data_IF_425362397986
#
_entry.id   IF_425362397986
#
_cell.length_a   1.000
_cell.length_b   1.000
_cell.length_c   1.000
_cell.angle_alpha   90.00
_cell.angle_beta   90.00
_cell.angle_gamma   90.00
#
_symmetry.space_group_name_H-M   'P 1'
#
loop_
_entity.id
_entity.type
_entity.pdbx_description
1 polymer ?
#
# COMPACT_ATOMS: atom_id res chain seq x y z
N UNK A 1 13.26 -26.70 3.96
CA UNK A 1 12.90 -26.70 2.83
C UNK A 1 11.14 -26.92 2.72
N UNK A 2 10.61 -28.11 3.32
CA UNK A 2 9.14 -28.06 3.39
C UNK A 2 8.23 -27.26 4.19
N UNK A 3 8.91 -26.38 5.43
CA UNK A 3 7.94 -25.32 6.23
C UNK A 3 8.55 -24.39 5.63
N UNK A 4 9.31 -23.22 5.00
CA UNK A 4 9.58 -22.39 3.69
C UNK A 4 8.11 -22.18 2.59
N UNK A 5 8.34 -23.76 2.32
CA UNK A 5 6.77 -23.53 0.97
C UNK A 5 5.92 -23.43 1.27
N UNK A 6 5.51 -23.95 2.88
CA UNK A 6 4.48 -23.81 3.18
C UNK A 6 4.25 -22.50 3.47
N UNK A 7 4.49 -21.97 4.32
CA UNK A 7 4.81 -20.11 4.48
C UNK A 7 4.68 -19.40 3.25
N UNK A 8 5.23 -19.74 2.16
CA UNK A 8 5.14 -19.24 0.71
C UNK A 8 3.92 -19.30 0.44
N UNK A 9 3.22 -20.32 0.46
CA UNK A 9 1.88 -20.32 0.30
C UNK A 9 0.76 -20.09 0.85
N UNK A 10 0.59 -20.09 2.23
CA UNK A 10 0.19 -18.95 3.03
C UNK A 10 0.26 -17.67 2.65
N UNK A 11 1.55 -16.97 2.65
CA UNK A 11 1.33 -15.58 2.19
C UNK A 11 1.13 -15.28 0.59
N UNK A 12 0.86 -16.01 0.02
CA UNK A 12 0.26 -15.70 -1.04
C UNK A 12 -1.23 -15.91 -1.45
N UNK A 13 -2.09 -16.99 -0.34
CA UNK A 13 -2.96 -17.12 -0.16
C UNK A 13 -3.64 -15.89 0.81
N UNK A 14 -2.81 -15.11 1.74
CA UNK A 14 -3.12 -14.07 2.70
C UNK A 14 -3.14 -12.60 1.59
N UNK A 15 -2.07 -13.08 0.93
CA UNK A 15 -2.47 -11.41 -0.57
C UNK A 15 -3.70 -11.94 -0.99
N UNK A 16 -4.16 -12.80 -1.43
CA UNK A 16 -5.30 -13.23 -2.31
C UNK A 16 -6.38 -12.61 -1.61
N UNK A 17 -6.40 -12.87 0.16
CA UNK A 17 -7.75 -12.54 0.73
C UNK A 17 -7.72 -11.46 1.24
N UNK A 18 -6.14 -10.57 0.94
CA UNK A 18 -6.31 -8.85 0.96
C UNK A 18 -6.61 -8.10 0.03
N UNK A 19 -6.61 -8.70 -1.30
CA UNK A 19 -6.62 -8.13 -2.11
C UNK A 19 -8.60 -7.87 -2.26
N UNK A 20 -9.21 -9.31 -1.87
CA UNK A 20 -10.12 -9.28 -1.98
C UNK A 20 -11.18 -8.13 -0.95
N UNK A 21 -10.63 -8.24 -0.08
CA UNK A 21 -10.30 -6.91 1.14
C UNK A 21 -10.27 -5.54 0.79
N UNK A 22 -9.32 -5.24 -0.59
CA UNK A 22 -9.00 -4.05 -0.58
C UNK A 22 -10.68 -3.79 -1.63
N UNK A 23 -11.20 -4.69 -2.56
CA UNK A 23 -12.40 -4.83 -3.40
C UNK A 23 -13.82 -4.54 -2.50
N UNK A 24 -13.57 -5.11 -0.94
CA UNK A 24 -14.53 -4.42 -0.10
C UNK A 24 -15.27 -5.65 0.42
N UNK A 25 -14.92 -6.87 0.28
CA UNK A 25 -15.00 -8.04 1.39
C UNK A 25 -14.03 -8.29 2.69
N UNK A 26 -15.18 -7.60 3.44
CA UNK A 26 -14.63 -7.82 4.97
C UNK A 26 -14.88 -8.69 5.80
N UNK A 27 -14.96 -10.26 4.94
CA UNK A 27 -14.61 -11.60 5.71
C UNK A 27 -13.01 -11.80 5.09
N UNK A 28 -12.99 -11.28 3.69
CA UNK A 28 -11.58 -11.77 3.38
C UNK A 28 -10.32 -10.64 4.52
N UNK A 29 -10.65 -9.64 4.74
CA UNK A 29 -10.09 -8.58 6.09
C UNK A 29 -9.58 -9.75 7.12
N UNK A 30 -10.95 -9.84 7.71
CA UNK A 30 -10.68 -10.93 8.88
C UNK A 30 -10.08 -12.05 8.56
N UNK A 31 -10.26 -13.14 7.25
CA UNK A 31 -9.12 -14.10 6.93
C UNK A 31 -8.01 -13.19 7.12
N UNK A 32 -7.41 -12.49 5.96
CA UNK A 32 -5.97 -11.93 5.67
C UNK A 32 -5.34 -11.56 7.22
N UNK A 33 -6.15 -10.73 8.07
CA UNK A 33 -5.19 -10.02 9.26
C UNK A 33 -4.96 -11.75 10.10
N UNK A 34 -6.20 -12.79 10.13
CA UNK A 34 -5.40 -13.83 11.38
C UNK A 34 -4.50 -14.46 10.35
N UNK A 35 -4.56 -14.75 9.32
CA UNK A 35 -3.38 -15.76 8.73
C UNK A 35 -1.97 -14.32 8.51
N UNK A 36 -1.80 -13.60 8.32
CA UNK A 36 -0.90 -12.60 8.31
C UNK A 36 0.01 -12.21 9.70
N UNK A 37 -1.12 -12.06 10.94
CA UNK A 37 -0.53 -12.12 12.09
C UNK A 37 0.34 -13.49 12.22
N UNK A 38 -0.22 -14.29 12.10
CA UNK A 38 0.66 -16.06 12.35
C UNK A 38 1.91 -15.95 11.34
N UNK A 39 1.57 -15.36 10.31
CA UNK A 39 3.26 -15.70 9.35
C UNK A 39 3.92 -14.68 10.14
N UNK A 40 3.37 -13.74 10.73
CA UNK A 40 4.31 -12.57 11.46
C UNK A 40 4.81 -13.31 12.14
N UNK A 41 4.10 -14.13 13.00
CA UNK A 41 4.84 -14.38 14.19
C UNK A 41 5.83 -16.08 14.00
N UNK A 42 5.71 -16.49 12.71
CA UNK A 42 6.90 -17.30 12.36
C UNK A 42 7.57 -16.79 11.56
N UNK A 43 7.80 -15.43 11.37
CA UNK A 43 8.73 -14.82 10.65
C UNK A 43 8.70 -13.24 10.92
N UNK A 44 9.72 -12.89 11.90
CA UNK A 44 9.08 -11.52 12.47
C UNK A 44 10.03 -10.65 11.45
N UNK A 45 10.84 -10.90 11.31
CA UNK A 45 11.71 -9.65 10.05
C UNK A 45 11.05 -9.99 8.91
N UNK A 46 9.85 -10.46 8.14
CA UNK A 46 9.43 -10.46 6.61
C UNK A 46 8.98 -9.13 6.61
N UNK A 47 9.52 -8.42 6.21
CA UNK A 47 9.37 -7.39 5.01
C UNK A 47 8.01 -6.70 4.48
N UNK A 48 7.46 -8.08 3.34
CA UNK A 48 6.23 -8.04 2.57
C UNK A 48 4.79 -8.93 4.03
N UNK A 49 5.26 -9.77 4.53
CA UNK A 49 4.40 -9.93 5.56
C UNK A 49 4.07 -8.70 6.51
N UNK A 50 5.25 -8.49 7.15
CA UNK A 50 4.64 -7.17 7.36
C UNK A 50 3.76 -5.76 7.01
N UNK A 51 4.69 -5.54 5.47
CA UNK A 51 3.36 -5.10 4.36
C UNK A 51 1.92 -4.94 4.82
N UNK A 52 2.09 -6.09 4.33
CA UNK A 52 0.45 -7.10 3.93
C UNK A 52 -0.52 -6.79 5.47
N UNK A 53 0.60 -7.11 6.45
CA UNK A 53 -0.26 -7.15 8.12
C UNK A 53 -0.92 -5.62 7.87
N UNK A 54 0.45 -4.63 7.87
CA UNK A 54 -0.20 -3.21 8.06
C UNK A 54 -1.36 -2.88 6.87
N UNK A 55 -1.37 -3.27 5.62
CA UNK A 55 -2.23 -2.79 4.96
C UNK A 55 -3.78 -3.36 5.54
N UNK A 56 -4.08 -4.53 6.06
CA UNK A 56 -4.95 -5.49 6.71
C UNK A 56 -5.13 -5.20 8.11
N UNK A 57 -5.09 -3.88 8.96
CA UNK A 57 -5.12 -3.49 9.68
C UNK A 57 -5.85 -2.27 8.94
N UNK A 58 -5.00 -1.33 8.18
CA UNK A 58 -5.96 0.02 7.53
C UNK A 58 -7.87 -1.09 7.13
N UNK A 59 -7.20 -1.65 6.37
CA UNK A 59 -8.64 -2.09 6.19
C UNK A 59 -9.65 -2.69 7.07
N UNK A 60 -9.03 -2.76 8.24
CA UNK A 60 -10.02 -3.77 9.61
C UNK A 60 -10.61 -2.17 9.89
N UNK A 61 -9.80 -1.23 10.09
CA UNK A 61 -10.66 0.31 10.79
C UNK A 61 -11.89 0.84 9.76
N UNK A 62 -10.96 0.75 8.41
CA UNK A 62 -12.35 0.93 7.18
C UNK A 62 -13.46 0.32 7.58
N UNK A 63 -13.48 -0.87 7.83
CA UNK A 63 -14.60 -1.48 7.91
C UNK A 63 -15.15 -1.52 9.56
N UNK A 64 -14.66 -1.10 10.39
CA UNK A 64 -14.98 -0.34 11.68
C UNK A 64 -16.14 0.22 11.61
N UNK A 65 -17.16 0.32 12.17
CA UNK A 65 -18.58 1.10 12.63
C UNK A 65 -17.96 2.68 13.43
N UNK A 66 -16.93 2.72 14.55
CA UNK A 66 -16.69 3.06 15.47
C UNK A 66 -15.40 4.39 15.09
N UNK A 67 -15.58 5.65 14.82
CA UNK A 67 -14.91 6.86 14.24
C UNK A 67 -13.42 6.16 14.76
N UNK A 68 -12.92 6.72 16.15
CA UNK A 68 -11.92 6.04 16.89
C UNK A 68 -11.11 5.13 16.77
N UNK A 69 -11.64 4.15 16.42
CA UNK A 69 -11.24 2.70 15.98
C UNK A 69 -10.89 2.61 14.66
N UNK A 70 -11.57 3.31 13.67
CA UNK A 70 -10.94 3.52 12.00
C UNK A 70 -10.03 4.48 11.94
N UNK A 71 -9.58 5.69 13.29
CA UNK A 71 -8.34 6.01 13.46
C UNK A 71 -6.79 5.74 13.58
N UNK A 72 -7.14 4.95 14.77
CA UNK A 72 -6.35 4.21 15.95
C UNK A 72 -6.12 3.05 14.47
N UNK A 73 -6.74 2.29 13.83
CA UNK A 73 -6.20 1.26 13.04
C UNK A 73 -5.58 1.90 11.95
N UNK A 74 -5.88 3.35 11.21
CA UNK A 74 -5.12 3.69 10.80
C UNK A 74 -4.21 3.80 10.66
N UNK A 75 -3.35 4.73 11.88
CA UNK A 75 -2.08 5.52 12.22
C UNK A 75 -1.54 3.77 12.66
N UNK A 76 -2.02 2.84 13.55
CA UNK A 76 -1.15 1.36 13.61
C UNK A 76 -0.67 0.95 12.33
N UNK A 77 -1.71 0.90 11.31
CA UNK A 77 -1.61 0.06 9.73
C UNK A 77 -0.38 1.11 9.26
N UNK A 78 -0.47 2.17 9.42
CA UNK A 78 0.85 3.50 9.16
C UNK A 78 2.06 2.74 9.24
N UNK A 79 2.00 3.15 10.96
CA UNK A 79 3.23 2.83 11.35
C UNK A 79 3.94 1.37 11.07
N UNK A 80 3.24 0.05 10.95
CA UNK A 80 3.67 -1.49 10.57
C UNK A 80 4.06 -0.71 9.17
N UNK A 81 3.39 -0.44 8.08
CA UNK A 81 3.80 -0.09 7.16
C UNK A 81 4.87 0.78 7.20
N UNK A 82 5.49 1.45 7.50
CA UNK A 82 6.39 2.61 7.75
C UNK A 82 7.77 1.42 8.34
N UNK A 83 7.23 0.68 9.33
CA UNK A 83 8.91 -0.55 9.58
C UNK A 83 8.81 -1.63 8.61
N UNK A 84 7.83 -1.71 7.77
CA UNK A 84 7.78 -2.46 6.25
C UNK A 84 8.56 -2.31 5.44
N UNK A 85 8.77 -0.57 5.34
CA UNK A 85 9.73 -0.06 4.39
C UNK A 85 11.47 0.00 5.09
N UNK A 86 10.99 0.17 6.67
CA UNK A 86 12.44 0.44 6.79
C UNK A 86 13.19 -1.08 6.83
N UNK A 87 12.62 -2.03 6.81
CA UNK A 87 12.77 -3.25 6.61
C UNK A 87 13.85 -3.73 5.45
N UNK A 88 12.97 -3.48 4.62
CA UNK A 88 13.40 -3.41 2.41
C UNK A 88 12.88 -2.24 2.09
N UNK A 89 13.65 -1.49 1.68
CA UNK A 89 13.23 0.27 1.11
C UNK A 89 12.94 0.21 -0.01
N UNK A 90 13.67 -1.01 -0.62
CA UNK A 90 13.75 -1.05 -2.02
C UNK A 90 12.41 -2.23 -3.07
N UNK A 91 11.10 -1.95 -1.80
CA UNK A 91 10.25 -3.14 -2.10
C UNK A 91 9.16 -2.30 -2.88
N UNK A 92 8.84 -3.41 -4.20
CA UNK A 92 8.08 -2.37 -4.81
C UNK A 92 6.35 -3.11 -4.28
N UNK A 93 6.08 -4.02 -3.48
CA UNK A 93 5.16 -4.40 -3.30
C UNK A 93 4.59 -3.52 -2.10
N UNK A 94 5.46 -2.98 -1.20
CA UNK A 94 5.58 -2.14 -0.02
C UNK A 94 5.72 -0.97 0.11
N UNK A 95 5.82 -0.37 -0.72
CA UNK A 95 5.77 0.75 -2.01
C UNK A 95 4.37 1.26 -1.93
N UNK A 96 3.49 0.24 -3.01
CA UNK A 96 2.12 0.38 -3.67
C UNK A 96 1.27 0.37 -2.52
N UNK A 97 1.57 -0.89 -1.60
CA UNK A 97 1.17 -0.93 -0.15
C UNK A 97 0.20 0.46 0.27
N UNK A 98 1.55 1.01 1.31
CA UNK A 98 2.16 2.45 1.42
C UNK A 98 1.18 3.64 0.82
N UNK A 99 1.73 4.16 -0.21
CA UNK A 99 1.61 4.81 -1.19
C UNK A 99 0.16 4.93 -1.63
N UNK A 100 -0.31 3.69 -1.77
CA UNK A 100 -2.34 3.78 -2.09
C UNK A 100 -2.86 4.23 -0.63
N UNK A 101 -2.30 3.54 0.56
CA UNK A 101 -3.10 3.98 1.36
C UNK A 101 -3.20 5.66 2.29
N UNK A 102 -1.37 6.04 1.92
CA UNK A 102 -0.89 7.36 2.48
C UNK A 102 -2.39 8.23 1.55
N UNK A 103 -2.18 7.90 -0.21
CA UNK A 103 -2.86 8.78 -0.58
C UNK A 103 -4.21 9.01 -0.37
N UNK A 104 -5.47 8.33 -0.04
CA UNK A 104 -6.45 7.96 0.82
C UNK A 104 -6.90 8.73 1.76
N UNK A 105 -5.89 8.46 2.76
CA UNK A 105 -6.03 9.26 4.20
C UNK A 105 -6.19 10.61 4.26
N UNK A 106 -7.21 10.73 5.22
CA UNK A 106 -7.35 12.06 5.72
C UNK A 106 -5.83 13.10 5.54
N UNK A 107 -5.73 14.21 4.67
CA UNK A 107 -4.48 14.86 4.82
C UNK A 107 -4.57 15.58 5.81
N UNK A 108 -5.22 16.53 6.01
CA UNK A 108 -5.49 17.36 7.65
C UNK A 108 -5.11 16.79 8.69
N UNK A 109 -5.53 15.30 8.87
CA UNK A 109 -5.29 14.40 10.39
C UNK A 109 -4.10 13.48 9.93
N UNK A 110 -3.55 12.90 8.97
CA UNK A 110 -2.80 11.75 8.95
C UNK A 110 -1.03 12.68 8.44
N UNK A 111 -1.22 13.62 7.53
CA UNK A 111 -0.13 14.16 6.95
C UNK A 111 0.39 13.53 6.25
N UNK A 112 0.13 12.23 5.57
CA UNK A 112 0.60 11.15 4.81
C UNK A 112 0.94 11.79 3.37
N UNK A 113 0.71 12.95 2.68
CA UNK A 113 0.46 13.06 1.01
C UNK A 113 2.22 12.90 0.59
N UNK A 114 2.67 13.11 1.19
CA UNK A 114 4.77 13.45 1.44
C UNK A 114 5.07 11.62 1.11
N UNK A 115 4.90 11.23 2.11
CA UNK A 115 5.22 9.61 2.02
C UNK A 115 4.13 9.09 0.91
N UNK A 116 3.43 9.43 0.35
CA UNK A 116 2.51 8.85 -0.62
C UNK A 116 3.44 9.35 -1.94
N UNK A 117 3.77 10.35 -2.09
CA UNK A 117 4.40 11.60 -3.22
C UNK A 117 5.92 10.58 -3.39
N UNK A 118 6.57 10.37 -2.19
CA UNK A 118 7.86 9.47 -2.10
C UNK A 118 7.79 8.11 -2.70
N UNK A 119 6.48 7.26 -2.69
CA UNK A 119 6.38 5.79 -2.96
C UNK A 119 6.21 5.67 -4.71
N UNK A 120 4.88 6.77 -4.68
CA UNK A 120 4.90 6.88 -6.57
C UNK A 120 6.02 7.47 -7.42
N UNK A 121 6.66 8.67 -7.05
CA UNK A 121 7.65 9.18 -6.95
C UNK A 121 8.89 7.57 -7.35
N UNK A 122 9.26 7.36 -6.03
CA UNK A 122 10.20 5.81 -6.31
C UNK A 122 10.41 4.97 -7.49
N UNK A 123 8.81 4.44 -7.17
CA UNK A 123 7.78 3.53 -8.18
C UNK A 123 7.96 3.96 -9.68
N UNK A 124 7.98 4.96 -9.97
CA UNK A 124 8.18 5.47 -11.49
C UNK A 124 9.22 5.76 -11.81
N UNK A 125 10.55 6.33 -11.12
CA UNK A 125 11.73 6.32 -11.34
C UNK A 125 12.11 4.77 -11.81
N UNK A 126 12.28 3.88 -10.95
CA UNK A 126 12.38 2.55 -11.11
C UNK A 126 11.85 2.20 -12.63
N UNK A 127 10.52 2.51 -13.15
CA UNK A 127 9.99 2.41 -14.20
C UNK A 127 10.53 2.62 -15.36
N UNK A 128 11.47 3.77 -14.92
CA UNK A 128 12.34 4.48 -16.26
C UNK A 128 13.25 3.61 -16.70
N UNK A 129 14.15 3.08 -15.49
CA UNK A 129 15.27 2.50 -15.55
C UNK A 129 14.72 0.77 -15.83
N UNK A 130 13.82 0.24 -15.55
CA UNK A 130 13.30 -0.41 -16.40
C UNK A 130 11.71 -0.90 -16.48
N UNK A 131 11.34 -1.06 -17.70
CA UNK A 131 9.67 -0.50 -18.49
C UNK A 131 9.15 -2.18 -18.37
N UNK A 132 9.77 -3.21 -17.08
CA UNK A 132 8.89 -3.92 -16.32
C UNK A 132 9.16 -4.43 -14.81
N UNK A 133 9.21 -2.98 -14.66
CA UNK A 133 9.23 -2.87 -13.04
C UNK A 133 7.84 -2.73 -12.67
N UNK A 134 7.10 -2.05 -13.81
CA UNK A 134 5.40 -1.90 -13.65
C UNK A 134 4.73 -2.04 -14.84
N UNK A 135 3.98 -3.06 -14.89
CA UNK A 135 2.55 -3.20 -15.49
C UNK A 135 1.82 -2.05 -16.01
N UNK A 136 1.24 -2.04 -17.56
CA UNK A 136 0.86 -0.57 -17.65
C UNK A 136 -0.85 -0.34 -17.00
N UNK A 137 -1.42 -1.46 -16.36
CA UNK A 137 -2.25 -0.53 -15.03
C UNK A 137 -1.44 0.12 -13.37
N UNK A 138 -0.70 -0.50 -13.01
CA UNK A 138 -0.50 -0.25 -12.24
C UNK A 138 0.70 1.41 -12.67
N UNK A 139 1.42 1.65 -13.49
CA UNK A 139 1.78 3.02 -13.87
C UNK A 139 0.40 3.62 -13.78
N UNK A 140 -0.49 3.68 -14.75
CA UNK A 140 -1.83 4.42 -14.70
C UNK A 140 -2.25 4.93 -13.44
N UNK A 141 -2.35 3.35 -12.36
CA UNK A 141 -2.67 3.92 -10.82
C UNK A 141 -1.93 4.40 -10.50
N UNK A 142 -0.54 4.38 -10.43
CA UNK A 142 0.20 5.38 -9.82
C UNK A 142 0.34 6.78 -10.24
N UNK A 143 0.61 6.99 -11.61
CA UNK A 143 0.18 8.24 -11.86
C UNK A 143 -0.88 9.26 -11.19
N UNK A 144 -2.63 8.44 -11.76
CA UNK A 144 -3.29 9.21 -10.82
C UNK A 144 -3.25 9.53 -9.32
N UNK A 145 -2.73 8.70 -8.49
CA UNK A 145 -2.90 8.29 -7.34
C UNK A 145 -1.46 9.54 -6.94
N UNK A 146 -0.23 10.05 -7.60
CA UNK A 146 0.69 10.82 -7.52
C UNK A 146 -0.02 12.24 -8.06
N UNK A 147 -0.51 12.06 -8.77
CA UNK A 147 -1.43 13.24 -9.02
C UNK A 147 -2.22 14.11 -7.98
N UNK A 148 -3.19 12.98 -7.61
CA UNK A 148 -3.85 13.03 -6.08
C UNK A 148 -3.44 13.38 -4.52
N UNK A 149 -1.89 12.49 -4.82
CA UNK A 149 -0.90 13.11 -3.80
C UNK A 149 -0.11 14.30 -3.84
N UNK A 150 -0.29 15.15 -5.22
CA UNK A 150 -0.04 16.20 -5.01
C UNK A 150 -0.39 17.57 -5.29
N UNK A 151 -2.28 17.06 -5.27
CA UNK A 151 -3.49 17.96 -4.88
C UNK A 151 -3.62 18.12 -3.53
N UNK A 152 -3.40 16.80 -2.43
CA UNK A 152 -3.87 16.76 -1.47
C UNK A 152 -2.56 17.15 -0.84
N UNK A 153 -1.41 17.20 -1.24
CA UNK A 153 0.16 18.37 -0.75
C UNK A 153 0.19 19.99 -0.47
N UNK A 154 -1.23 19.99 -1.54
CA UNK A 154 -1.33 21.84 -2.05
C UNK A 154 -0.26 21.83 -2.88
N UNK A 155 0.19 21.11 -4.14
CA UNK A 155 1.22 20.91 -5.16
C UNK A 155 0.67 21.31 -6.71
N UNK A 156 -1.02 22.01 -6.55
CA UNK A 156 -1.62 21.97 -7.93
C UNK A 156 -0.94 22.19 -9.36
N UNK A 157 0.34 22.55 -9.29
CA UNK A 157 1.04 22.18 -10.94
C UNK A 157 1.46 21.56 -11.24
N UNK A 158 1.76 20.68 -9.87
CA UNK A 158 2.33 19.35 -10.00
C UNK A 158 1.38 18.19 -10.14
N UNK A 159 0.40 18.31 -9.21
CA UNK A 159 -0.64 17.31 -10.06
C UNK A 159 -0.96 17.71 -11.41
N UNK A 160 -1.26 18.48 -11.47
CA UNK A 160 -1.95 18.81 -13.43
C UNK A 160 -0.27 18.58 -14.20
N UNK A 161 0.62 18.80 -14.02
CA UNK A 161 1.99 18.00 -14.82
C UNK A 161 1.85 16.46 -14.83
N UNK A 162 1.26 15.81 -13.91
CA UNK A 162 1.64 14.37 -13.55
C UNK A 162 0.17 13.89 -14.38
N UNK A 163 -1.26 14.45 -14.16
CA UNK A 163 -2.35 14.25 -15.40
C UNK A 163 -1.93 14.14 -16.50
N UNK A 164 -1.20 15.74 -17.78
CA UNK A 164 -0.82 15.48 -18.51
C UNK A 164 0.02 14.39 -18.76
N UNK A 165 0.74 13.87 -18.22
CA UNK A 165 1.46 12.72 -18.96
C UNK A 165 0.53 11.87 -18.56
N UNK A 166 -0.18 11.47 -17.90
CA UNK A 166 -1.12 10.34 -17.86
C UNK A 166 -1.78 10.70 -18.70
N UNK A 167 -2.31 11.44 -19.74
CA UNK A 167 -3.63 11.63 -20.69
C UNK A 167 -2.79 11.27 -22.00
N UNK A 168 -1.12 11.58 -22.06
CA UNK A 168 -0.42 10.98 -22.91
C UNK A 168 -0.21 10.01 -23.39
N UNK A 169 -0.20 9.01 -22.06
CA UNK A 169 -0.21 8.26 -22.24
C UNK A 169 -1.82 6.83 -23.08
N UNK A 170 -2.48 7.57 -22.85
CA UNK A 170 -3.96 7.38 -22.93
C UNK A 170 -4.32 7.62 -24.53
N UNK A 171 -3.73 8.64 -24.87
CA UNK A 171 -3.83 8.74 -26.59
C UNK A 171 -3.07 8.02 -27.60
#
# INVERSE_FOLDING_TARGET
>A
MADQSVNMKQLEEAKALHNKGVDGDKKAVKKANKMLLKLREASPDNAIIEGYYGSTIVLSGRDSVKILERVDKAQEGLDILNHAIALDPNNKEIRLLRGNICVRLPESFFQSSETAIEDFTFLLNHYKEDSNYLTLMQIREVLRNLSEAYKNAGKPDKANAVLNRLNQMES
#
